data_IF_849031531595
#
_entry.id   IF_849031531595
#
_cell.length_a   1.000
_cell.length_b   1.000
_cell.length_c   1.000
_cell.angle_alpha   90.00
_cell.angle_beta   90.00
_cell.angle_gamma   90.00
#
_symmetry.space_group_name_H-M   'P 1'
#
loop_
_entity.id
_entity.type
_entity.pdbx_description
1 polymer ?
#
# COMPACT_ATOMS: atom_id res chain seq x y z
N UNK A 1 4.47 -13.28 64.40
CA UNK A 1 5.31 -12.05 64.06
C UNK A 1 4.27 -11.93 62.74
N UNK A 2 3.17 -10.81 63.06
CA UNK A 2 2.46 -10.32 62.24
C UNK A 2 3.09 -8.87 61.40
N UNK A 3 3.34 -8.90 60.25
CA UNK A 3 4.20 -7.91 59.79
C UNK A 3 2.78 -7.05 58.94
N UNK A 4 2.27 -6.15 59.69
CA UNK A 4 1.81 -5.01 58.97
C UNK A 4 2.31 -4.26 58.09
N UNK A 5 1.98 -4.47 56.53
CA UNK A 5 2.42 -3.91 55.72
C UNK A 5 2.17 -2.25 55.69
N UNK A 6 2.63 -1.41 55.82
CA UNK A 6 2.49 0.42 55.74
C UNK A 6 1.30 0.95 54.61
N UNK A 7 0.19 0.75 55.05
CA UNK A 7 -1.07 1.60 54.26
C UNK A 7 -0.63 2.77 54.23
N UNK A 8 -0.23 3.36 52.90
CA UNK A 8 -0.21 5.08 52.80
C UNK A 8 -1.53 5.31 52.56
N UNK A 9 -1.82 5.70 54.00
CA UNK A 9 -3.32 6.41 54.40
C UNK A 9 -3.40 7.64 53.30
N UNK A 10 -2.43 8.56 52.85
CA UNK A 10 -2.63 9.75 51.92
C UNK A 10 -3.03 9.58 50.50
N UNK A 11 -3.66 10.93 50.06
CA UNK A 11 -4.11 10.89 48.52
C UNK A 11 -2.61 11.14 47.92
N UNK A 12 -2.11 10.05 47.22
CA UNK A 12 -1.37 10.22 46.17
C UNK A 12 -1.40 10.82 44.66
N UNK A 13 -1.21 11.89 45.07
CA UNK A 13 -1.47 13.44 44.34
C UNK A 13 -0.04 13.00 43.00
N UNK A 14 0.92 12.66 43.39
CA UNK A 14 1.85 12.93 42.66
C UNK A 14 1.79 11.52 41.85
N UNK A 15 1.32 10.35 42.28
CA UNK A 15 0.68 9.25 41.15
C UNK A 15 -0.20 9.57 40.44
N UNK A 16 -1.37 10.72 40.92
CA UNK A 16 -2.52 10.97 39.89
C UNK A 16 -1.82 12.01 38.85
N UNK A 17 -1.37 12.59 39.03
CA UNK A 17 -0.36 13.94 38.43
C UNK A 17 0.15 13.17 37.11
N UNK A 18 1.45 12.09 37.74
CA UNK A 18 1.56 11.52 36.68
C UNK A 18 1.08 10.88 35.77
N UNK A 19 0.06 9.74 36.59
CA UNK A 19 -1.12 8.86 35.32
C UNK A 19 -2.05 9.98 34.64
N UNK A 20 -1.84 11.26 34.63
CA UNK A 20 -2.91 12.38 33.41
C UNK A 20 -1.92 12.61 32.78
N UNK A 21 -0.45 12.60 32.76
CA UNK A 21 0.38 13.25 31.84
C UNK A 21 0.48 12.12 31.29
N UNK A 22 0.82 10.71 31.76
CA UNK A 22 0.88 9.51 30.84
C UNK A 22 -0.74 9.57 29.65
N UNK A 23 -1.79 9.83 30.06
CA UNK A 23 -2.60 9.85 30.00
C UNK A 23 -2.73 10.75 28.24
N UNK A 24 -2.12 11.87 28.51
CA UNK A 24 -2.05 13.32 27.66
C UNK A 24 -1.80 12.68 26.59
N UNK A 25 0.04 12.20 27.05
CA UNK A 25 0.81 11.76 25.99
C UNK A 25 0.48 10.70 24.99
N UNK A 26 -0.34 9.39 25.87
CA UNK A 26 -1.21 8.35 25.12
C UNK A 26 -1.93 8.64 24.15
N UNK A 27 -2.78 9.42 24.79
CA UNK A 27 -3.73 10.54 23.64
C UNK A 27 -2.85 10.81 22.69
N UNK A 28 -2.30 11.89 22.88
CA UNK A 28 -1.18 12.29 21.72
C UNK A 28 -0.45 11.75 20.67
N UNK A 29 0.03 10.70 20.89
CA UNK A 29 0.59 9.24 19.84
C UNK A 29 -0.44 8.82 19.19
N UNK A 30 -1.85 8.36 20.09
CA UNK A 30 -2.78 7.60 19.25
C UNK A 30 -3.19 8.90 17.98
N UNK A 31 -3.31 10.15 18.61
CA UNK A 31 -3.95 10.96 17.60
C UNK A 31 -2.95 11.18 16.22
N UNK A 32 -1.23 11.43 16.83
CA UNK A 32 -0.67 11.31 15.67
C UNK A 32 -0.49 10.00 14.52
N UNK A 33 -1.15 9.02 15.14
CA UNK A 33 -1.46 7.25 14.21
C UNK A 33 -2.35 7.24 13.66
N UNK A 34 -3.57 8.12 13.80
CA UNK A 34 -4.75 8.31 13.61
C UNK A 34 -4.43 9.16 12.11
N UNK A 35 -4.12 10.13 12.51
CA UNK A 35 -3.77 11.27 11.34
C UNK A 35 -2.55 10.28 10.04
N UNK A 36 -1.69 10.12 10.90
CA UNK A 36 -0.81 8.70 9.74
C UNK A 36 -1.49 8.02 8.93
N UNK A 37 -2.42 7.39 9.48
CA UNK A 37 -3.40 6.14 9.07
C UNK A 37 -4.29 7.12 7.96
N UNK A 38 -5.03 7.98 8.66
CA UNK A 38 -5.41 8.90 7.62
C UNK A 38 -5.00 9.34 6.49
N UNK A 39 -3.90 9.72 6.40
CA UNK A 39 -3.25 10.08 4.93
C UNK A 39 -2.77 8.97 4.35
N UNK A 40 -2.13 8.02 4.92
CA UNK A 40 -1.89 6.82 3.62
C UNK A 40 -3.37 6.27 3.45
N UNK A 41 -4.49 6.28 4.02
CA UNK A 41 -5.57 5.69 3.52
C UNK A 41 -6.00 6.90 2.87
N UNK A 42 -6.27 8.17 2.58
CA UNK A 42 -6.72 8.95 1.72
C UNK A 42 -5.81 8.59 0.48
N UNK A 43 -4.45 8.54 0.35
CA UNK A 43 -3.54 8.24 -0.79
C UNK A 43 -4.09 6.84 -1.42
N UNK A 44 -4.18 5.70 -0.99
CA UNK A 44 -4.32 4.44 -1.12
C UNK A 44 -5.92 4.56 -1.96
N UNK A 45 -7.00 5.37 -1.53
CA UNK A 45 -8.39 5.04 -1.35
C UNK A 45 -8.08 5.88 -3.06
N UNK A 46 -7.58 7.19 -3.27
CA UNK A 46 -7.58 7.80 -4.45
C UNK A 46 -6.39 7.14 -5.72
N UNK A 47 -5.56 6.50 -5.11
CA UNK A 47 -5.07 5.34 -5.91
C UNK A 47 -5.41 4.38 -6.44
N UNK A 48 -6.63 3.62 -5.95
CA UNK A 48 -7.69 3.02 -5.71
C UNK A 48 -8.76 3.33 -6.04
N UNK A 49 -8.73 4.35 -6.60
CA UNK A 49 -10.00 5.02 -7.18
C UNK A 49 -9.46 5.65 -8.91
N UNK A 50 -8.24 5.83 -8.92
CA UNK A 50 -7.81 5.76 -10.61
C UNK A 50 -7.88 4.67 -10.82
N UNK A 51 -7.04 3.73 -10.32
CA UNK A 51 -7.00 2.40 -10.88
C UNK A 51 -8.24 1.31 -11.14
N UNK A 52 -9.48 2.06 -10.38
CA UNK A 52 -10.83 1.27 -10.78
C UNK A 52 -11.30 1.85 -11.69
N UNK A 53 -10.99 3.05 -11.78
CA UNK A 53 -11.87 4.03 -12.78
C UNK A 53 -11.27 3.75 -14.53
N UNK A 54 -9.66 3.76 -14.06
CA UNK A 54 -8.64 3.24 -15.95
C UNK A 54 -9.46 1.93 -15.88
N UNK A 55 -9.21 0.76 -15.24
CA UNK A 55 -9.88 -0.42 -15.35
C UNK A 55 -11.69 -0.51 -15.90
N UNK A 56 -12.27 0.28 -15.48
CA UNK A 56 -13.77 0.86 -15.73
C UNK A 56 -13.37 0.97 -16.99
N UNK A 57 -12.84 1.70 -17.44
CA UNK A 57 -12.76 2.56 -19.13
C UNK A 57 -12.04 1.49 -19.85
N UNK A 58 -10.96 0.72 -19.71
CA UNK A 58 -10.39 -0.21 -20.18
C UNK A 58 -11.17 -1.44 -20.44
N UNK A 59 -12.37 -1.88 -19.78
CA UNK A 59 -13.32 -2.48 -19.61
C UNK A 59 -14.17 -1.98 -20.66
N UNK A 60 -15.02 -1.04 -20.70
CA UNK A 60 -15.95 -0.34 -21.24
C UNK A 60 -15.43 0.05 -23.14
N UNK A 61 -14.46 0.71 -23.15
CA UNK A 61 -13.86 1.46 -23.88
C UNK A 61 -12.56 0.56 -24.97
N UNK A 62 -12.32 -0.75 -24.38
CA UNK A 62 -11.71 -1.98 -24.61
C UNK A 62 -12.00 -2.89 -25.84
N UNK A 63 -13.45 -2.90 -25.49
CA UNK A 63 -14.15 -3.69 -25.99
C UNK A 63 -14.06 -3.34 -27.77
N UNK A 64 -13.48 -2.22 -28.28
CA UNK A 64 -13.45 -1.25 -29.50
C UNK A 64 -12.29 -1.53 -30.27
N UNK A 65 -11.03 -2.53 -29.52
CA UNK A 65 -9.94 -2.43 -30.14
C UNK A 65 -9.17 -0.98 -28.95
N UNK A 66 -8.56 -1.45 -27.76
CA UNK A 66 -7.35 -1.14 -27.60
C UNK A 66 -6.09 -2.36 -27.19
N UNK A 67 -5.59 -2.70 -28.25
CA UNK A 67 -4.49 -3.41 -28.06
C UNK A 67 -3.23 -2.38 -26.73
N UNK A 68 -2.76 -3.38 -25.91
CA UNK A 68 -2.36 -3.11 -24.94
C UNK A 68 -0.85 -2.82 -25.74
N UNK A 69 -0.28 -1.31 -25.41
CA UNK A 69 1.02 -1.09 -26.01
C UNK A 69 2.12 -1.59 -24.54
N UNK A 70 2.58 -2.77 -25.33
CA UNK A 70 3.60 -3.48 -24.37
C UNK A 70 4.94 -3.02 -24.79
N UNK A 71 5.04 -1.79 -24.40
CA UNK A 71 6.29 -0.96 -24.38
C UNK A 71 7.59 -1.06 -23.24
N UNK A 72 8.19 -2.50 -23.01
CA UNK A 72 9.19 -3.59 -21.82
C UNK A 72 9.76 -4.24 -22.51
N UNK A 73 10.54 -3.91 -24.05
CA UNK A 73 11.41 -5.04 -24.75
C UNK A 73 11.07 -5.15 -25.93
N UNK A 74 10.66 -4.80 -27.07
CA UNK A 74 10.50 -4.88 -28.17
C UNK A 74 12.43 -5.91 -28.50
N UNK A 75 12.43 -6.94 -28.33
CA UNK A 75 13.46 -7.41 -28.82
C UNK A 75 12.82 -8.12 -30.38
N UNK A 76 13.12 -7.01 -31.30
CA UNK A 76 13.65 -7.17 -32.61
C UNK A 76 12.97 -8.88 -32.93
N UNK A 77 12.18 -8.28 -33.63
CA UNK A 77 11.05 -8.81 -34.77
C UNK A 77 12.45 -9.46 -36.12
N UNK A 78 12.86 -10.41 -35.41
CA UNK A 78 13.49 -10.91 -36.39
C UNK A 78 12.67 -11.74 -37.28
N UNK A 79 13.01 -11.12 -38.78
CA UNK A 79 11.93 -11.79 -40.08
C UNK A 79 13.10 -12.51 -40.48
N UNK A 80 12.85 -14.03 -40.21
CA UNK A 80 13.98 -14.78 -40.53
C UNK A 80 13.08 -15.19 -42.32
N UNK A 81 13.60 -14.78 -43.08
CA UNK A 81 13.54 -14.67 -44.37
C UNK A 81 13.82 -16.34 -44.58
N UNK A 82 12.72 -17.22 -45.30
CA UNK A 82 12.62 -17.97 -45.21
C UNK A 82 12.53 -18.73 -46.76
N UNK A 83 13.66 -18.61 -47.47
CA UNK A 83 14.42 -18.86 -48.71
C UNK A 83 13.65 -20.45 -49.43
N UNK A 84 12.97 -20.64 -50.20
CA UNK A 84 12.61 -21.68 -50.77
C UNK A 84 13.67 -21.97 -51.34
N UNK A 85 13.78 -23.40 -51.19
CA UNK A 85 15.30 -24.19 -51.58
C UNK A 85 14.57 -25.15 -52.29
N UNK A 86 15.37 -26.10 -53.19
CA UNK A 86 14.82 -27.48 -53.96
C UNK A 86 14.77 -28.53 -53.14
N UNK A 87 15.52 -28.56 -52.12
CA UNK A 87 15.77 -29.52 -50.82
C UNK A 87 14.35 -28.80 -49.71
N UNK A 88 14.13 -28.03 -49.52
CA UNK A 88 12.95 -28.00 -48.63
C UNK A 88 13.16 -25.99 -48.19
N UNK A 89 12.70 -26.24 -47.00
CA UNK A 89 12.84 -24.96 -46.76
C UNK A 89 14.10 -24.37 -45.51
N UNK A 90 14.92 -23.69 -45.38
CA UNK A 90 15.99 -23.23 -44.75
C UNK A 90 15.98 -21.78 -44.00
N UNK A 91 16.05 -21.94 -42.91
CA UNK A 91 15.47 -20.17 -41.99
C UNK A 91 17.11 -20.05 -40.81
N UNK A 92 17.55 -18.73 -41.63
CA UNK A 92 18.48 -17.85 -41.26
C UNK A 92 18.04 -16.79 -40.66
#
# INVERSE_FOLDING_TARGET
>A
MTRTAPHPHGFDFAGTLRGGIALIVQVMIGMMLVMTAGIVAVMTAMAGLLLGAAALVMRFAGGRRMRPVHDVGAGETVTLEARRTPRGWTVE
#
